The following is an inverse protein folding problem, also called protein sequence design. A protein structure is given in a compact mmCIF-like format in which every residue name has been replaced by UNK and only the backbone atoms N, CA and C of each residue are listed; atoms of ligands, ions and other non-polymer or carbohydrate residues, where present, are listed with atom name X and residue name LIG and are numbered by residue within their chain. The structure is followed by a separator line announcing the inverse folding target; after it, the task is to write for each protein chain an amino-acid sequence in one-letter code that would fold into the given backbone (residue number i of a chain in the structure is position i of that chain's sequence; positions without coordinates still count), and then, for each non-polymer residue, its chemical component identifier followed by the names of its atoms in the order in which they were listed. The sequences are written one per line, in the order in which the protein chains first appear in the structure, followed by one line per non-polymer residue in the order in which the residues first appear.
data_IF_199498098731
#
_entry.id   IF_199498098731
#
_cell.length_a   1.000
_cell.length_b   1.000
_cell.length_c   1.000
_cell.angle_alpha   90.00
_cell.angle_beta   90.00
_cell.angle_gamma   90.00
#
_symmetry.space_group_name_H-M   'P 1'
#
loop_
_entity.id
_entity.type
_entity.pdbx_description
1 polymer ?
#
# COMPACT_ATOMS: atom_id res chain seq x y z
N UNK A 1 -35.64 -34.41 -26.36
CA UNK A 1 -35.86 -33.13 -25.80
C UNK A 1 -35.00 -33.13 -24.15
N UNK A 2 -34.57 -34.16 -23.76
CA UNK A 2 -33.87 -33.98 -22.36
C UNK A 2 -32.69 -33.72 -22.17
N UNK A 3 -31.75 -33.75 -23.22
CA UNK A 3 -30.28 -33.01 -23.73
C UNK A 3 -29.97 -31.80 -23.55
N UNK A 4 -30.92 -31.05 -24.32
CA UNK A 4 -30.94 -29.76 -24.04
C UNK A 4 -31.63 -28.69 -22.77
N UNK A 5 -31.84 -29.20 -21.64
CA UNK A 5 -32.45 -28.64 -20.77
C UNK A 5 -30.87 -29.05 -19.57
N UNK A 6 -29.98 -29.54 -19.62
CA UNK A 6 -28.85 -29.93 -18.50
C UNK A 6 -28.02 -28.80 -19.07
N UNK A 7 -27.57 -28.45 -20.39
CA UNK A 7 -26.64 -27.50 -20.88
C UNK A 7 -27.06 -26.41 -20.54
N UNK A 8 -28.24 -26.04 -20.21
CA UNK A 8 -28.67 -24.34 -20.00
C UNK A 8 -28.67 -24.28 -18.57
N UNK A 9 -28.71 -25.20 -17.38
CA UNK A 9 -28.92 -25.21 -16.15
C UNK A 9 -27.32 -24.84 -15.83
N UNK A 10 -26.17 -26.02 -16.27
CA UNK A 10 -24.87 -25.35 -16.43
C UNK A 10 -24.46 -23.94 -16.81
N UNK A 11 -24.97 -23.54 -17.98
CA UNK A 11 -24.59 -22.06 -17.90
C UNK A 11 -25.42 -20.91 -17.45
N UNK A 12 -26.39 -21.00 -16.96
CA UNK A 12 -26.85 -19.93 -16.20
C UNK A 12 -26.19 -19.91 -14.59
N UNK A 13 -25.67 -21.28 -14.57
CA UNK A 13 -24.61 -20.86 -13.15
C UNK A 13 -22.88 -20.13 -13.41
N UNK A 14 -22.76 -20.63 -14.70
CA UNK A 14 -21.71 -19.98 -14.80
C UNK A 14 -21.50 -18.06 -15.34
N UNK A 15 -22.59 -17.91 -15.65
CA UNK A 15 -22.80 -16.43 -16.22
C UNK A 15 -23.21 -15.62 -14.69
N UNK A 16 -23.09 -16.13 -13.40
CA UNK A 16 -23.71 -15.31 -12.35
C UNK A 16 -22.76 -15.45 -11.09
N UNK A 17 -21.43 -16.16 -11.19
CA UNK A 17 -20.42 -16.48 -10.66
C UNK A 17 -19.95 -14.51 -10.78
N UNK A 18 -20.17 -13.81 -10.55
CA UNK A 18 -19.16 -12.58 -9.54
C UNK A 18 -18.22 -13.22 -9.29
N UNK A 19 -16.92 -12.48 -9.53
CA UNK A 19 -15.78 -12.79 -8.79
C UNK A 19 -16.24 -12.50 -7.69
N UNK A 20 -16.71 -13.49 -6.60
CA UNK A 20 -16.40 -12.80 -5.07
C UNK A 20 -15.15 -12.97 -5.03
N UNK A 21 -15.37 -11.77 -5.21
CA UNK A 21 -13.47 -11.27 -4.26
C UNK A 21 -13.16 -11.36 -3.10
N UNK A 22 -12.96 -12.54 -2.72
CA UNK A 22 -13.06 -13.03 -0.95
C UNK A 22 -11.97 -12.27 -0.72
N UNK A 23 -12.52 -10.89 0.13
CA UNK A 23 -11.98 -10.22 0.59
C UNK A 23 -11.22 -11.17 1.60
N UNK A 24 -10.09 -11.25 1.19
CA UNK A 24 -8.95 -12.06 2.41
C UNK A 24 -8.86 -11.60 3.56
N UNK A 25 -9.76 -12.39 4.60
CA UNK A 25 -9.66 -11.93 5.70
C UNK A 25 -8.22 -12.16 6.17
N UNK A 26 -7.57 -10.97 6.95
CA UNK A 26 -6.49 -10.98 7.03
C UNK A 26 -6.81 -10.77 8.73
N UNK A 27 -5.84 -12.10 9.34
CA UNK A 27 -5.74 -12.17 10.69
C UNK A 27 -4.37 -12.13 11.32
N UNK A 28 -3.90 -11.38 12.51
CA UNK A 28 -2.61 -11.24 13.40
C UNK A 28 -2.98 -11.62 14.53
N UNK A 29 -2.10 -12.15 15.28
CA UNK A 29 -2.11 -12.28 16.65
C UNK A 29 -1.51 -10.55 17.77
N UNK A 30 -2.30 -10.96 18.48
CA UNK A 30 -2.40 -9.43 19.69
C UNK A 30 -0.89 -10.12 20.35
N UNK A 31 -0.12 -9.37 21.01
CA UNK A 31 0.64 -10.15 22.11
C UNK A 31 0.67 -10.74 23.64
N UNK A 32 -0.44 -11.14 23.38
CA UNK A 32 -0.89 -11.93 24.75
C UNK A 32 -1.80 -13.11 23.68
N UNK A 33 -1.62 -13.51 22.56
CA UNK A 33 -2.07 -14.31 21.43
C UNK A 33 -3.57 -14.46 21.07
N UNK A 34 -4.32 -13.75 21.12
CA UNK A 34 -5.65 -13.26 20.97
C UNK A 34 -5.41 -13.40 19.25
N UNK A 35 -5.82 -14.10 18.31
CA UNK A 35 -6.58 -13.74 17.24
C UNK A 35 -7.15 -12.64 16.56
N UNK A 36 -6.71 -11.50 15.99
CA UNK A 36 -7.34 -10.20 15.80
C UNK A 36 -7.82 -10.42 14.46
N UNK A 37 -8.97 -10.17 13.47
CA UNK A 37 -8.80 -9.23 12.34
C UNK A 37 -8.21 -8.21 12.13
N UNK A 38 -7.39 -8.27 10.56
CA UNK A 38 -6.60 -7.11 10.61
C UNK A 38 -7.02 -6.65 8.88
N UNK A 39 -6.45 -5.29 8.44
CA UNK A 39 -6.08 -5.20 7.47
C UNK A 39 -4.94 -4.41 7.11
N UNK A 40 -4.33 -5.44 6.85
CA UNK A 40 -2.72 -5.68 6.43
C UNK A 40 -2.00 -4.20 5.75
N UNK A 41 -0.96 -3.66 6.59
CA UNK A 41 -0.20 -2.40 6.18
C UNK A 41 0.81 -3.13 5.21
N UNK A 42 0.19 -3.10 3.53
CA UNK A 42 1.15 -3.94 2.39
C UNK A 42 1.66 -2.87 1.38
N UNK A 43 2.68 -1.90 1.14
CA UNK A 43 3.23 -1.20 -0.28
C UNK A 43 3.65 -2.50 -1.10
N UNK A 44 3.50 -2.71 -2.00
CA UNK A 44 3.95 -3.38 -3.37
C UNK A 44 5.08 -1.97 -4.09
N UNK A 45 5.97 -2.81 -5.01
CA UNK A 45 6.95 -1.79 -5.50
C UNK A 45 5.80 -1.11 -6.74
N UNK A 46 4.72 -1.62 -6.95
CA UNK A 46 3.90 -1.01 -8.09
C UNK A 46 3.10 0.69 -7.47
N UNK A 47 2.91 0.77 -5.88
CA UNK A 47 2.64 1.80 -5.13
C UNK A 47 3.58 2.89 -5.07
N UNK A 48 4.86 2.50 -5.26
CA UNK A 48 5.99 3.06 -5.27
C UNK A 48 6.34 4.74 -5.87
N UNK A 49 5.51 4.24 -6.91
CA UNK A 49 5.58 5.12 -7.99
C UNK A 49 3.94 4.99 -9.31
N UNK A 50 4.20 6.12 -10.11
CA UNK A 50 3.21 6.03 -10.80
C UNK A 50 3.44 5.54 -12.38
N UNK A 51 2.56 5.01 -12.62
CA UNK A 51 2.46 4.70 -14.25
C UNK A 51 2.68 6.03 -14.97
N UNK A 52 3.18 6.39 -15.27
CA UNK A 52 3.40 7.94 -16.49
C UNK A 52 3.26 7.80 -17.20
N UNK A 53 3.37 6.29 -18.37
CA UNK A 53 2.52 6.30 -19.53
C UNK A 53 1.08 6.46 -19.51
N UNK A 54 0.85 5.43 -18.18
CA UNK A 54 -1.03 5.47 -18.58
C UNK A 54 -1.25 7.24 -18.13
N UNK A 55 -0.96 7.63 -17.26
CA UNK A 55 -1.05 8.89 -16.57
C UNK A 55 -0.71 10.09 -18.01
N UNK A 56 -0.23 9.51 -18.92
CA UNK A 56 -0.04 10.29 -20.16
C UNK A 56 -1.16 10.30 -21.31
N UNK A 57 -1.27 9.21 -21.17
CA UNK A 57 -2.75 8.70 -22.21
C UNK A 57 -4.00 9.27 -21.20
N UNK A 58 -3.91 8.98 -19.96
CA UNK A 58 -5.52 9.79 -19.34
C UNK A 58 -5.14 11.28 -19.26
N UNK A 59 -4.43 11.98 -19.13
CA UNK A 59 -4.25 13.17 -19.97
C UNK A 59 -5.01 14.08 -21.08
N UNK A 60 -4.24 13.19 -22.36
CA UNK A 60 -4.66 13.08 -23.09
C UNK A 60 -6.18 13.34 -23.11
N UNK A 61 -6.95 11.92 -23.23
CA UNK A 61 -8.47 11.45 -22.90
C UNK A 61 -9.17 12.74 -22.07
N UNK A 62 -8.83 13.40 -20.63
CA UNK A 62 -9.22 14.74 -20.03
C UNK A 62 -9.35 16.10 -21.22
N UNK A 63 -8.49 16.34 -21.97
CA UNK A 63 -8.10 17.37 -22.60
C UNK A 63 -9.42 17.28 -23.50
N UNK A 64 -9.25 15.68 -24.28
CA UNK A 64 -10.25 15.93 -25.48
C UNK A 64 -11.52 15.84 -24.77
N UNK A 65 -12.02 15.16 -23.22
CA UNK A 65 -13.68 15.78 -22.55
C UNK A 65 -13.60 16.88 -22.53
N UNK A 66 -12.27 17.75 -22.19
CA UNK A 66 -12.86 19.39 -21.69
C UNK A 66 -13.39 20.05 -23.22
N UNK A 67 -12.61 19.13 -24.36
CA UNK A 67 -13.48 20.13 -25.74
C UNK A 67 -14.89 20.04 -25.69
N UNK A 68 -15.28 18.82 -25.95
CA UNK A 68 -16.86 18.26 -25.92
C UNK A 68 -17.59 18.98 -25.10
N UNK A 69 -17.33 19.03 -23.57
CA UNK A 69 -17.76 19.60 -22.41
C UNK A 69 -17.12 20.69 -21.62
N UNK A 70 -16.80 21.96 -22.13
CA UNK A 70 -15.68 22.90 -21.44
C UNK A 70 -16.36 23.44 -20.25
N UNK A 71 -18.01 23.12 -19.77
CA UNK A 71 -18.60 23.41 -18.61
C UNK A 71 -18.49 22.37 -17.41
N UNK A 72 -18.31 21.02 -17.32
CA UNK A 72 -17.73 20.24 -16.66
C UNK A 72 -16.66 20.50 -16.45
N UNK A 73 -16.64 21.12 -15.07
CA UNK A 73 -15.36 21.35 -14.24
C UNK A 73 -14.85 20.45 -13.26
N UNK A 74 -15.81 19.16 -13.21
CA UNK A 74 -15.16 17.91 -12.49
C UNK A 74 -13.70 17.25 -13.88
N UNK A 75 -13.46 17.37 -15.34
CA UNK A 75 -12.73 16.81 -16.34
C UNK A 75 -11.47 17.89 -15.82
N UNK A 76 -11.73 19.12 -15.44
CA UNK A 76 -10.70 19.94 -15.47
C UNK A 76 -10.08 19.49 -14.17
N UNK A 77 -10.71 19.36 -12.76
CA UNK A 77 -10.14 19.11 -11.41
C UNK A 77 -9.75 17.73 -11.68
N UNK A 78 -9.93 17.02 -12.33
CA UNK A 78 -9.53 15.58 -12.72
C UNK A 78 -7.83 15.51 -13.32
N UNK A 79 -8.30 16.76 -14.62
CA UNK A 79 -6.91 17.08 -15.17
C UNK A 79 -5.90 17.42 -14.28
N UNK A 80 -6.38 18.38 -13.21
CA UNK A 80 -5.44 19.22 -12.36
C UNK A 80 -4.37 17.98 -11.45
N UNK A 81 -5.44 17.06 -11.15
CA UNK A 81 -4.86 15.57 -10.57
C UNK A 81 -3.71 14.80 -11.31
N UNK A 82 -4.41 14.67 -12.41
CA UNK A 82 -3.41 13.97 -12.96
C UNK A 82 -2.00 14.82 -13.42
N UNK A 83 -1.92 15.84 -13.70
CA UNK A 83 -1.06 17.55 -13.79
C UNK A 83 -0.14 17.15 -12.74
N UNK A 84 -0.79 16.88 -11.35
CA UNK A 84 -0.27 16.68 -9.46
C UNK A 84 1.26 15.67 -10.27
N UNK A 85 0.07 14.49 -10.19
CA UNK A 85 0.81 13.02 -10.76
C UNK A 85 1.94 13.13 -11.43
N UNK A 86 1.88 14.09 -12.51
CA UNK A 86 3.06 13.89 -13.89
C UNK A 86 4.34 14.93 -13.11
N UNK A 87 4.17 15.59 -12.23
CA UNK A 87 4.92 16.30 -11.71
C UNK A 87 4.64 17.83 -11.83
N UNK A 88 3.77 18.12 -12.73
CA UNK A 88 3.03 19.44 -13.24
C UNK A 88 2.30 20.12 -12.26
N UNK A 89 2.58 20.36 -11.42
CA UNK A 89 2.06 21.45 -10.22
C UNK A 89 1.54 22.55 -10.88
N UNK A 90 2.44 23.43 -11.34
CA UNK A 90 2.10 24.76 -12.02
C UNK A 90 0.91 24.95 -12.79
N UNK A 91 1.16 23.82 -13.80
CA UNK A 91 -0.19 23.97 -14.41
C UNK A 91 -1.46 23.28 -14.06
N UNK A 92 -0.92 22.66 -12.69
CA UNK A 92 -2.63 22.18 -12.49
C UNK A 92 -3.11 23.28 -11.55
N UNK A 93 -1.89 24.38 -11.18
CA UNK A 93 -2.60 25.43 -10.26
C UNK A 93 -3.11 26.33 -11.19
N UNK A 94 -2.69 26.55 -12.27
CA UNK A 94 -3.40 27.60 -13.40
C UNK A 94 -4.95 27.19 -13.29
N UNK A 95 -4.68 26.06 -13.48
CA UNK A 95 -6.76 25.18 -13.75
C UNK A 95 -6.83 25.67 -12.13
N UNK A 96 -7.14 25.45 -10.95
CA UNK A 96 -7.41 25.17 -9.69
C UNK A 96 -7.85 26.58 -9.47
N UNK A 97 -6.78 27.10 -9.42
CA UNK A 97 -7.14 29.05 -9.01
C UNK A 97 -8.27 29.74 -9.38
N UNK A 98 -8.78 29.50 -10.60
CA UNK A 98 -9.65 30.19 -11.24
C UNK A 98 -11.10 28.92 -11.00
N UNK A 99 -10.83 27.42 -10.79
CA UNK A 99 -11.84 26.75 -10.59
C UNK A 99 -12.15 26.57 -9.44
N UNK A 100 -11.56 26.97 -8.01
CA UNK A 100 -11.72 27.28 -6.43
C UNK A 100 -13.07 28.75 -6.17
N UNK A 101 -12.75 29.80 -7.55
CA UNK A 101 -13.36 30.91 -6.91
C UNK A 101 -14.89 30.39 -7.46
N UNK A 102 -14.70 29.71 -8.54
CA UNK A 102 -16.32 29.68 -9.18
C UNK A 102 -17.01 28.07 -8.48
N UNK A 103 -16.44 27.40 -7.68
CA UNK A 103 -16.27 25.94 -6.87
C UNK A 103 -16.27 26.07 -5.61
N UNK A 104 -16.29 27.39 -4.74
CA UNK A 104 -15.82 27.42 -3.30
C UNK A 104 -15.88 26.10 -2.27
N UNK A 105 -17.52 25.40 -2.81
CA UNK A 105 -17.44 24.39 -1.87
C UNK A 105 -17.41 23.16 -2.50
N UNK A 106 -16.98 22.91 -3.52
CA UNK A 106 -16.64 21.85 -3.73
C UNK A 106 -15.57 21.15 -3.44
N UNK A 107 -15.37 19.99 -2.89
CA UNK A 107 -15.05 19.14 -1.82
C UNK A 107 -13.00 18.83 -2.93
N UNK A 108 -13.61 18.57 -4.01
CA UNK A 108 -12.73 17.75 -5.05
C UNK A 108 -11.42 19.24 -5.27
N UNK A 109 -12.51 20.00 -5.73
CA UNK A 109 -11.54 21.03 -5.95
C UNK A 109 -10.20 21.85 -4.97
N UNK A 110 -11.45 21.88 -4.14
CA UNK A 110 -10.81 22.44 -2.52
C UNK A 110 -9.70 21.50 -2.21
N UNK A 111 -9.53 20.40 -2.08
CA UNK A 111 -8.60 19.64 -2.06
C UNK A 111 -7.71 19.46 -2.82
N UNK A 112 -7.54 19.44 -4.00
CA UNK A 112 -6.67 19.12 -5.01
C UNK A 112 -5.87 20.60 -5.26
N UNK A 113 -6.56 21.79 -4.99
CA UNK A 113 -5.48 22.62 -4.64
C UNK A 113 -4.63 23.03 -3.23
N UNK A 114 -5.07 22.19 -1.98
CA UNK A 114 -4.62 21.98 -1.00
C UNK A 114 -3.46 20.85 -1.10
N UNK A 115 -3.91 19.99 -1.89
CA UNK A 115 -2.65 19.07 -2.38
C UNK A 115 -1.53 20.32 -3.38
N UNK A 116 -2.06 20.59 -4.58
CA UNK A 116 -1.03 21.39 -5.34
C UNK A 116 -0.34 22.93 -4.39
N UNK A 117 -0.81 23.02 -3.67
CA UNK A 117 0.12 23.75 -2.83
C UNK A 117 1.02 23.13 -1.67
N UNK A 118 0.62 22.04 -1.19
CA UNK A 118 1.39 21.27 -0.73
C UNK A 118 3.04 21.10 -1.41
N UNK A 119 2.09 20.68 -2.51
CA UNK A 119 3.81 19.88 -3.65
C UNK A 119 4.30 21.22 -3.93
N UNK A 120 4.02 22.40 -3.44
CA UNK A 120 5.12 23.70 -3.69
C UNK A 120 5.68 24.39 -3.17
N UNK A 121 5.24 23.28 -1.46
CA UNK A 121 5.93 24.06 0.08
C UNK A 121 5.40 25.18 0.17
N UNK A 122 4.15 25.47 -0.27
CA UNK A 122 3.23 26.83 0.65
C UNK A 122 2.33 25.74 1.53
N UNK A 123 2.94 25.13 2.53
CA UNK A 123 2.32 24.61 3.24
C UNK A 123 1.13 25.31 3.98
N UNK A 124 1.26 26.66 4.84
CA UNK A 124 0.23 27.12 5.20
C UNK A 124 -0.93 27.31 3.89
N UNK A 125 -0.58 28.22 3.28
CA UNK A 125 -1.94 27.78 2.12
C UNK A 125 -2.44 26.53 2.25
N UNK A 126 -1.76 25.52 1.91
CA UNK A 126 -2.30 23.89 1.62
C UNK A 126 -3.25 23.46 3.21
N UNK A 127 -2.75 23.70 4.26
CA UNK A 127 -3.42 23.71 5.73
C UNK A 127 -5.03 24.14 5.64
N UNK A 128 -4.85 25.36 5.37
CA UNK A 128 -6.15 25.95 5.53
C UNK A 128 -7.42 25.37 4.43
N UNK A 129 -6.66 25.01 3.16
CA UNK A 129 -7.07 24.65 2.31
C UNK A 129 -7.84 22.75 2.24
N UNK A 130 -6.98 22.22 3.07
CA UNK A 130 -6.94 21.08 3.16
C UNK A 130 -8.14 20.86 4.39
N UNK A 131 -7.92 21.69 5.86
CA UNK A 131 -8.88 21.92 6.70
C UNK A 131 -10.52 22.13 6.21
N UNK A 132 -10.62 23.23 5.30
CA UNK A 132 -11.59 23.49 4.67
C UNK A 132 -12.40 22.33 3.85
N UNK A 133 -11.21 21.49 3.35
CA UNK A 133 -11.66 20.25 2.47
C UNK A 133 -12.56 19.61 3.25
N UNK A 134 -11.82 19.00 4.54
CA UNK A 134 -11.76 18.20 5.76
C UNK A 134 -13.41 18.44 6.20
N UNK A 135 -13.54 19.91 6.87
CA UNK A 135 -15.25 20.41 6.98
C UNK A 135 -16.00 20.38 6.02
N UNK A 136 -15.98 20.52 5.00
CA UNK A 136 -16.77 20.07 3.78
C UNK A 136 -17.33 18.67 3.49
N UNK A 137 -16.08 17.93 3.73
CA UNK A 137 -16.07 16.34 3.59
C UNK A 137 -15.77 15.62 4.39
N UNK A 138 -16.45 15.51 5.76
CA UNK A 138 -15.75 14.57 6.68
C UNK A 138 -15.15 13.13 6.43
N UNK A 139 -15.67 12.68 5.50
CA UNK A 139 -15.85 11.42 5.01
C UNK A 139 -14.64 11.10 3.95
N UNK A 140 -13.79 11.72 3.36
CA UNK A 140 -13.16 12.19 2.45
C UNK A 140 -11.86 11.28 2.56
N UNK A 141 -11.00 10.84 1.81
CA UNK A 141 -9.82 9.84 1.96
C UNK A 141 -10.61 8.55 2.66
N UNK A 142 -11.73 7.95 3.23
CA UNK A 142 -12.63 7.52 4.13
C UNK A 142 -12.38 7.59 5.32
N UNK A 143 -12.69 9.40 5.72
CA UNK A 143 -12.53 9.75 6.88
C UNK A 143 -11.19 9.84 7.52
N UNK A 144 -9.86 9.45 6.79
CA UNK A 144 -8.48 9.51 7.07
C UNK A 144 -7.70 11.21 6.85
N UNK A 145 -8.90 12.23 6.38
CA UNK A 145 -8.11 13.37 6.06
C UNK A 145 -7.22 13.89 7.78
N UNK A 146 -7.71 13.73 8.26
CA UNK A 146 -7.43 14.45 9.76
C UNK A 146 -6.03 14.11 9.78
N UNK A 147 -5.34 13.05 9.42
CA UNK A 147 -3.95 12.64 9.10
C UNK A 147 -2.92 13.56 8.43
N UNK A 148 -3.40 14.15 7.27
CA UNK A 148 -2.93 15.26 6.44
C UNK A 148 -2.77 16.50 7.01
N UNK A 149 -3.76 17.12 7.65
CA UNK A 149 -4.14 18.36 8.74
C UNK A 149 -2.66 18.45 9.58
N UNK A 150 -2.63 16.54 10.20
CA UNK A 150 -1.63 16.75 10.99
C UNK A 150 -0.47 16.90 10.05
N UNK A 151 -0.03 16.05 9.50
CA UNK A 151 1.07 15.96 8.59
C UNK A 151 1.61 17.58 8.33
N UNK A 152 0.50 17.93 7.78
CA UNK A 152 0.95 19.37 7.14
C UNK A 152 1.53 20.63 8.77
N UNK A 153 0.61 20.52 9.86
CA UNK A 153 1.09 20.93 10.87
C UNK A 153 2.51 20.50 11.11
N UNK A 154 2.63 19.21 11.34
CA UNK A 154 4.15 19.10 11.55
C UNK A 154 5.21 19.53 10.32
N UNK A 155 5.29 19.60 9.20
CA UNK A 155 5.84 20.15 7.97
C UNK A 155 5.70 21.86 8.37
N UNK A 156 5.13 22.42 8.99
CA UNK A 156 4.66 24.11 8.90
C UNK A 156 5.73 23.78 10.53
N UNK A 157 5.31 23.35 11.79
CA UNK A 157 6.11 23.57 12.78
C UNK A 157 7.66 22.87 12.45
N UNK A 158 8.31 22.25 11.75
CA UNK A 158 9.46 21.60 11.61
C UNK A 158 10.17 22.88 10.45
N UNK A 159 9.55 23.40 9.30
CA UNK A 159 10.35 24.36 8.94
C UNK A 159 10.25 26.02 9.77
N UNK A 160 9.19 26.15 11.16
CA UNK A 160 9.71 27.39 11.59
C UNK A 160 10.76 27.48 12.67
N UNK A 161 10.97 26.11 13.23
CA UNK A 161 11.61 25.62 14.38
C UNK A 161 12.92 24.89 13.91
N UNK A 162 12.68 24.04 13.26
CA UNK A 162 14.06 22.99 13.21
C UNK A 162 13.72 22.21 12.13
N UNK A 163 14.80 21.79 11.13
CA UNK A 163 14.50 20.95 10.00
C UNK A 163 14.44 19.49 11.03
N UNK A 164 15.22 19.05 12.01
CA UNK A 164 15.64 17.61 13.07
C UNK A 164 14.22 17.87 13.71
N UNK A 165 12.93 18.58 13.72
CA UNK A 165 11.91 17.88 14.95
C UNK A 165 10.99 17.08 14.70
N UNK A 166 10.72 16.44 13.58
CA UNK A 166 10.35 15.53 13.01
C UNK A 166 10.82 14.06 13.81
N UNK A 167 12.34 14.34 13.78
CA UNK A 167 13.06 13.12 14.16
C UNK A 167 12.84 12.61 15.58
N UNK A 168 12.38 13.80 16.47
CA UNK A 168 12.45 13.67 17.25
C UNK A 168 10.93 14.22 18.01
N UNK A 169 10.43 13.79 17.33
CA UNK A 169 8.28 14.31 17.70
C UNK A 169 7.92 13.37 16.91
N UNK A 170 6.83 12.63 17.02
CA UNK A 170 5.81 12.05 16.38
C UNK A 170 5.15 13.28 16.32
N UNK A 171 4.47 13.09 14.29
CA UNK A 171 3.66 13.80 13.78
C UNK A 171 2.37 13.64 14.57
N UNK A 172 2.17 12.47 14.97
CA UNK A 172 0.72 12.13 15.34
C UNK A 172 1.25 11.20 16.79
N UNK A 173 1.04 11.58 18.31
CA UNK A 173 0.97 11.28 19.54
C UNK A 173 0.39 9.77 19.33
N UNK A 174 0.64 8.67 20.29
CA UNK A 174 0.38 7.91 20.96
C UNK A 174 -0.98 7.73 21.82
N UNK A 175 -0.95 9.61 22.52
CA UNK A 175 -2.01 9.90 23.13
C UNK A 175 -3.10 10.12 22.23
N UNK A 176 -2.79 11.11 21.25
CA UNK A 176 -4.10 11.24 19.93
C UNK A 176 -4.40 10.16 19.14
N UNK A 177 -3.98 9.19 19.22
CA UNK A 177 -4.03 7.88 18.45
C UNK A 177 -5.54 7.10 19.54
N UNK A 178 -5.26 7.45 20.93
CA UNK A 178 -5.83 6.91 21.59
C UNK A 178 -7.02 6.93 22.37
N UNK A 179 -6.85 8.75 22.43
CA UNK A 179 -8.09 9.66 22.16
C UNK A 179 -8.84 9.19 21.20
N UNK A 180 -8.57 8.70 20.15
CA UNK A 180 -9.32 8.73 18.67
C UNK A 180 -9.94 7.18 18.81
N UNK A 181 -9.51 6.15 19.54
CA UNK A 181 -9.97 5.13 20.00
C UNK A 181 -11.12 5.09 20.63
N UNK A 182 -11.40 6.06 21.66
CA UNK A 182 -12.34 5.96 22.52
C UNK A 182 -12.85 4.57 23.06
N UNK A 183 -14.13 4.47 23.21
CA UNK A 183 -14.53 2.70 23.58
C UNK A 183 -15.37 1.95 22.33
N UNK A 184 -14.20 0.18 22.03
CA UNK A 184 -14.72 -0.43 21.45
C UNK A 184 -13.49 -1.34 20.93
N UNK A 185 -13.94 -2.15 20.15
CA UNK A 185 -12.71 -3.52 19.86
C UNK A 185 -12.49 -3.08 18.58
N UNK A 186 -12.88 -2.60 17.67
CA UNK A 186 -12.78 -2.97 16.08
C UNK A 186 -12.37 -1.12 16.16
N UNK A 187 -11.37 -0.56 16.59
CA UNK A 187 -11.62 0.80 16.14
C UNK A 187 -9.57 1.10 15.93
N UNK A 188 -8.33 -0.32 16.68
CA UNK A 188 -7.26 0.17 15.92
C UNK A 188 -7.27 -0.66 14.95
N UNK A 189 -8.64 -1.22 13.93
CA UNK A 189 -8.41 -1.73 12.55
C UNK A 189 -8.54 -0.41 11.96
N UNK A 190 -10.12 0.77 12.26
CA UNK A 190 -9.81 2.11 11.86
C UNK A 190 -8.39 2.81 11.76
N UNK A 191 -7.57 3.04 12.59
CA UNK A 191 -6.30 3.43 13.01
C UNK A 191 -5.38 3.25 11.73
N UNK A 192 -5.21 1.61 11.36
CA UNK A 192 -4.64 0.84 10.76
C UNK A 192 -5.14 1.52 9.23
N UNK A 193 -6.45 1.47 9.01
CA UNK A 193 -7.04 1.88 7.36
C UNK A 193 -6.98 3.33 7.06
N UNK A 194 -7.35 4.14 8.29
CA UNK A 194 -6.29 5.78 8.18
C UNK A 194 -5.10 5.41 7.88
N UNK A 195 -4.63 5.42 8.45
CA UNK A 195 -2.56 5.09 8.35
C UNK A 195 -2.48 4.59 6.79
N UNK A 196 -3.06 3.26 6.29
CA UNK A 196 -2.58 2.67 5.18
C UNK A 196 -3.05 4.04 4.02
N UNK A 197 -3.97 3.78 4.02
CA UNK A 197 -4.84 5.08 2.65
C UNK A 197 -3.94 5.78 2.96
N UNK A 198 -3.49 7.20 3.84
CA UNK A 198 -2.83 8.25 3.76
C UNK A 198 -0.85 7.93 3.53
N UNK A 199 -0.56 7.00 3.73
CA UNK A 199 0.57 6.87 3.43
C UNK A 199 1.03 6.27 1.82
N UNK A 200 -0.28 5.30 1.51
CA UNK A 200 -0.46 4.50 0.05
C UNK A 200 -0.78 6.09 -1.07
N UNK A 201 -1.50 7.23 -0.77
CA UNK A 201 -2.12 8.35 -1.33
C UNK A 201 -0.86 9.17 -1.77
N UNK A 202 0.33 9.07 -0.68
CA UNK A 202 1.26 9.82 -0.85
C UNK A 202 2.68 9.18 -1.34
N UNK A 203 2.66 8.18 -0.83
CA UNK A 203 4.10 7.39 -1.55
C UNK A 203 4.81 7.56 -3.04
N UNK A 204 3.68 7.30 -3.87
CA UNK A 204 4.30 7.71 -5.09
C UNK A 204 4.37 9.13 -5.69
N UNK A 205 4.29 10.31 -4.78
CA UNK A 205 4.36 11.56 -4.53
C UNK A 205 5.70 12.09 -4.07
N UNK A 206 6.10 11.23 -3.01
CA UNK A 206 6.96 11.21 -2.00
C UNK A 206 7.98 10.32 -1.81
N UNK A 207 9.08 9.65 -2.84
CA UNK A 207 9.50 8.19 -2.82
C UNK A 207 10.71 8.42 -1.60
N UNK A 208 11.22 7.21 -1.36
CA UNK A 208 11.98 7.22 -0.16
C UNK A 208 13.14 7.64 -0.41
N UNK A 209 14.37 8.41 0.21
CA UNK A 209 14.14 8.65 1.62
C UNK A 209 12.77 9.88 2.14
N UNK A 210 12.00 9.20 3.07
CA UNK A 210 10.95 10.45 3.30
C UNK A 210 10.66 10.48 4.94
N UNK A 211 10.40 11.70 5.89
CA UNK A 211 10.79 11.71 7.32
C UNK A 211 9.13 11.84 7.72
N UNK A 212 8.37 12.12 6.91
CA UNK A 212 7.05 12.28 6.85
C UNK A 212 6.52 10.36 7.25
N UNK A 213 6.77 9.58 6.36
CA UNK A 213 6.39 8.35 5.61
C UNK A 213 7.05 7.36 6.99
N UNK A 214 8.41 7.46 7.36
CA UNK A 214 9.02 7.09 8.70
C UNK A 214 8.32 7.25 9.76
N UNK A 215 8.08 8.54 10.46
CA UNK A 215 7.84 9.06 11.55
C UNK A 215 6.47 8.32 11.58
N UNK A 216 5.43 8.35 10.53
CA UNK A 216 4.08 7.70 10.69
C UNK A 216 3.84 6.41 10.82
N UNK A 217 4.82 6.06 10.65
CA UNK A 217 5.23 4.41 10.46
C UNK A 217 5.52 3.54 11.52
N UNK A 218 6.90 4.76 11.73
CA UNK A 218 7.42 3.97 13.65
C UNK A 218 6.00 4.62 14.60
N UNK A 219 5.12 5.35 14.43
CA UNK A 219 4.10 5.49 15.19
C UNK A 219 3.08 4.55 15.33
N UNK A 220 2.89 4.50 14.08
CA UNK A 220 1.96 2.81 13.53
C UNK A 220 2.52 1.68 14.23
N UNK A 221 4.13 1.65 14.36
CA UNK A 221 4.40 0.13 14.67
C UNK A 221 4.13 0.33 16.17
N UNK A 222 4.72 1.06 17.15
CA UNK A 222 4.40 1.65 18.33
C UNK A 222 3.10 1.42 18.61
N UNK A 223 1.81 2.12 17.96
CA UNK A 223 0.34 1.55 18.20
C UNK A 223 0.23 0.10 17.86
N UNK A 224 0.56 0.16 17.19
CA UNK A 224 -0.18 -1.84 16.95
C UNK A 224 1.08 -3.15 17.91
N UNK A 225 1.79 -2.60 18.52
CA UNK A 225 2.58 -3.29 19.12
C UNK A 225 2.03 -3.23 20.34
N UNK A 226 0.56 -2.35 21.03
CA UNK A 226 -0.03 -2.26 21.95
C UNK A 226 -1.63 -2.40 22.05
N UNK A 227 -1.85 -2.13 20.88
CA UNK A 227 -3.62 -2.17 20.61
C UNK A 227 -3.89 -3.29 19.28
N UNK A 228 -2.98 -3.45 18.37
CA UNK A 228 -3.14 -3.75 17.38
C UNK A 228 -2.10 -5.71 17.17
N UNK A 229 -1.94 -6.29 16.23
CA UNK A 229 -1.20 -7.02 15.93
C UNK A 229 0.39 -7.27 15.70
N UNK A 230 1.11 -8.42 16.48
CA UNK A 230 2.46 -8.07 16.12
C UNK A 230 2.92 -8.16 14.48
N UNK A 231 2.55 -8.54 13.73
CA UNK A 231 2.42 -8.25 12.31
C UNK A 231 2.21 -7.32 11.55
N UNK A 232 1.42 -6.55 12.11
CA UNK A 232 1.17 -5.03 11.64
C UNK A 232 2.56 -4.08 12.32
N UNK A 233 2.74 -4.64 13.45
CA UNK A 233 3.60 -3.64 14.36
C UNK A 233 5.16 -3.90 13.58
N UNK A 234 5.10 -5.19 13.20
CA UNK A 234 7.10 -5.60 12.60
C UNK A 234 6.46 -5.14 11.15
N UNK A 235 5.49 -4.76 10.28
CA UNK A 235 5.65 -4.24 8.71
C UNK A 235 5.66 -2.93 8.87
N UNK A 236 5.18 -2.09 10.40
CA UNK A 236 4.92 -1.14 10.38
C UNK A 236 6.67 -0.66 10.51
N UNK A 237 7.26 -0.98 11.30
CA UNK A 237 8.78 -0.60 11.84
C UNK A 237 9.48 -0.90 10.51
N UNK A 238 9.32 -2.16 10.07
CA UNK A 238 10.28 -2.86 8.70
C UNK A 238 10.27 -1.46 7.41
N UNK A 239 8.67 -1.15 7.15
CA UNK A 239 9.20 -0.37 6.25
C UNK A 239 9.04 1.14 6.38
N UNK A 240 8.83 1.83 7.93
CA UNK A 240 9.29 2.86 8.45
C UNK A 240 11.39 2.78 8.28
N UNK A 241 12.14 1.76 8.54
CA UNK A 241 13.55 1.63 8.01
C UNK A 241 13.78 1.95 6.14
N UNK A 242 12.42 1.60 5.17
CA UNK A 242 12.28 1.39 4.33
C UNK A 242 12.74 2.98 3.65
N UNK A 243 11.93 3.53 4.25
CA UNK A 243 11.89 5.36 4.47
C UNK A 243 13.05 5.73 4.56
N UNK A 244 13.59 5.28 5.45
CA UNK A 244 14.99 6.14 6.69
C UNK A 244 16.34 5.92 5.66
N UNK A 245 17.10 6.83 5.64
CA UNK A 245 18.50 6.85 5.30
C UNK A 245 20.04 7.24 6.57
N UNK A 246 18.93 7.38 7.61
CA UNK A 246 19.81 7.46 9.04
C UNK A 246 19.99 6.12 9.79
N UNK A 247 21.32 6.16 9.46
CA UNK A 247 21.72 4.74 10.66
C UNK A 247 21.21 4.23 12.14
N UNK A 248 21.30 5.90 13.05
CA UNK A 248 20.97 5.94 14.05
C UNK A 248 19.58 5.72 14.39
N UNK A 249 18.43 6.10 13.17
CA UNK A 249 17.18 5.49 13.22
C UNK A 249 17.07 4.21 13.12
N UNK A 250 17.47 3.63 12.45
CA UNK A 250 17.18 2.02 11.94
C UNK A 250 17.70 1.44 13.08
N UNK A 251 18.98 1.30 13.72
CA UNK A 251 19.51 0.91 14.96
C UNK A 251 17.68 1.09 16.14
N UNK A 252 17.45 2.61 16.30
CA UNK A 252 16.64 2.50 16.84
C UNK A 252 15.33 2.07 17.00
N UNK A 253 15.01 1.63 15.62
CA UNK A 253 13.79 0.64 15.06
C UNK A 253 13.91 -0.72 15.08
N UNK A 254 15.51 -1.09 14.86
CA UNK A 254 15.82 -2.63 15.13
C UNK A 254 15.66 -3.24 16.65
N UNK A 255 16.22 -2.32 17.32
CA UNK A 255 16.14 -2.03 19.24
C UNK A 255 14.30 -2.53 19.54
N UNK A 256 13.42 -1.74 18.99
CA UNK A 256 12.07 -1.69 18.73
C UNK A 256 11.65 -3.58 18.62
N UNK A 257 12.34 -3.43 17.30
CA UNK A 257 11.98 -5.21 16.60
C UNK A 257 12.45 -6.34 17.25
N UNK A 258 13.62 -5.88 18.48
CA UNK A 258 13.90 -6.65 19.21
C UNK A 258 13.36 -7.11 19.98
N UNK A 259 13.04 -5.93 20.77
CA UNK A 259 11.78 -6.14 21.90
C UNK A 259 10.46 -6.74 21.48
N UNK A 260 10.05 -6.15 20.95
CA UNK A 260 8.64 -6.90 19.74
C UNK A 260 8.73 -8.68 19.84
N UNK A 261 9.95 -8.95 19.44
CA UNK A 261 10.19 -10.33 19.30
C UNK A 261 10.02 -10.93 20.78
N UNK A 262 10.98 -10.56 21.62
CA UNK A 262 11.25 -10.88 22.78
C UNK A 262 9.76 -11.19 23.47
N UNK A 263 8.74 -10.24 23.24
CA UNK A 263 7.44 -10.58 24.05
C UNK A 263 6.37 -11.09 23.55
N UNK A 264 7.01 -11.62 22.18
CA UNK A 264 6.03 -12.40 21.27
C UNK A 264 6.34 -13.86 21.69
N UNK A 265 7.54 -14.01 22.21
CA UNK A 265 8.18 -15.14 22.52
C UNK A 265 7.48 -15.99 23.66
N UNK A 266 7.55 -15.03 24.80
CA UNK A 266 6.91 -15.34 26.13
C UNK A 266 5.32 -15.20 25.87
N UNK A 267 4.61 -15.37 24.63
CA UNK A 267 2.94 -15.19 25.18
C UNK A 267 2.30 -16.02 23.55
N UNK A 268 3.11 -16.11 22.77
CA UNK A 268 2.50 -16.74 21.42
C UNK A 268 3.40 -18.12 21.20
N UNK A 269 2.85 -18.99 22.11
CA UNK A 269 3.55 -20.20 22.62
C UNK A 269 3.37 -21.53 21.13
N UNK A 270 2.87 -21.68 20.47
CA UNK A 270 2.96 -23.01 20.01
C UNK A 270 1.99 -22.91 18.40
N UNK A 271 1.64 -21.84 17.74
CA UNK A 271 0.98 -21.59 16.61
C UNK A 271 1.95 -21.45 14.99
N UNK A 272 2.68 -20.86 15.40
CA UNK A 272 3.79 -20.34 14.34
C UNK A 272 2.90 -18.81 13.46
N UNK A 273 3.86 -18.45 12.71
CA UNK A 273 3.01 -16.69 11.97
C UNK A 273 1.72 -17.37 11.37
N UNK A 274 0.83 -16.56 10.86
CA UNK A 274 0.11 -16.86 9.88
C UNK A 274 0.35 -17.09 8.20
N UNK A 275 0.30 -18.14 7.37
CA UNK A 275 1.28 -18.38 6.17
C UNK A 275 0.71 -17.03 5.31
N UNK A 276 -0.27 -16.65 5.31
CA UNK A 276 -0.77 -14.83 4.55
C UNK A 276 0.32 -14.02 5.19
N UNK A 277 0.36 -13.86 6.10
CA UNK A 277 1.11 -13.18 6.86
C UNK A 277 2.58 -13.04 5.75
N UNK A 278 3.06 -14.34 5.83
CA UNK A 278 4.56 -14.86 5.03
C UNK A 278 4.36 -14.05 3.64
N UNK A 279 3.11 -14.65 2.74
CA UNK A 279 2.77 -14.28 1.44
C UNK A 279 3.34 -12.49 1.63
N UNK A 280 2.49 -12.20 2.54
CA UNK A 280 3.22 -10.74 2.47
C UNK A 280 4.10 -10.15 2.89
N UNK A 281 4.69 -10.89 3.45
CA UNK A 281 6.17 -10.15 3.77
C UNK A 281 7.18 -10.26 2.37
N UNK A 282 7.00 -11.15 1.34
CA UNK A 282 7.61 -11.58 0.35
C UNK A 282 7.08 -10.46 -0.44
N UNK A 283 5.56 -10.30 -0.57
CA UNK A 283 5.26 -9.31 -1.77
C UNK A 283 5.49 -7.95 -1.31
N UNK A 284 6.27 -7.53 0.20
CA UNK A 284 6.45 -6.14 0.79
C UNK A 284 7.99 -6.44 0.38
N UNK A 285 9.01 -7.13 -0.17
CA UNK A 285 10.30 -6.93 0.25
C UNK A 285 10.61 -6.90 2.09
N UNK A 286 10.15 -7.25 2.79
CA UNK A 286 10.59 -6.89 3.64
C UNK A 286 11.65 -8.06 4.12
N UNK A 287 12.83 -7.70 4.89
CA UNK A 287 13.76 -8.92 5.36
C UNK A 287 13.06 -9.41 6.49
N UNK A 288 12.91 -10.94 5.95
CA UNK A 288 12.60 -12.24 6.79
C UNK A 288 13.36 -12.24 8.36
N UNK A 289 14.77 -12.00 8.20
CA UNK A 289 15.65 -11.97 9.31
C UNK A 289 15.26 -10.94 10.32
N UNK A 290 14.40 -10.19 9.91
CA UNK A 290 13.61 -9.53 11.04
C UNK A 290 13.05 -9.72 12.31
N UNK A 291 12.10 -11.36 11.69
CA UNK A 291 11.66 -12.24 12.81
C UNK A 291 11.97 -12.76 13.83
N UNK A 292 13.20 -12.81 12.92
CA UNK A 292 14.01 -13.34 14.21
C UNK A 292 14.89 -12.67 15.21
N UNK A 293 15.44 -11.57 14.83
CA UNK A 293 16.11 -10.52 15.23
C UNK A 293 16.10 -10.73 17.26
N UNK A 294 17.05 -10.61 17.27
CA UNK A 294 17.39 -10.27 18.43
C UNK A 294 16.91 -11.78 19.88
N UNK A 295 16.33 -12.40 19.38
CA UNK A 295 16.08 -14.26 19.64
C UNK A 295 17.16 -15.08 20.04
N UNK A 296 18.26 -14.44 18.97
CA UNK A 296 19.45 -15.45 19.20
C UNK A 296 20.14 -14.89 20.26
N UNK A 297 20.53 -13.54 21.09
CA UNK A 297 21.46 -13.00 21.82
C UNK A 297 20.77 -13.49 23.40
N UNK A 298 19.22 -13.71 23.24
CA UNK A 298 18.32 -13.95 24.28
C UNK A 298 18.99 -15.62 25.04
N UNK A 299 18.83 -16.58 23.68
CA UNK A 299 19.29 -18.11 23.88
C UNK A 299 20.92 -17.88 24.10
N UNK A 300 21.62 -16.97 23.78
CA UNK A 300 23.69 -17.37 24.32
C UNK A 300 23.19 -16.42 25.71
N UNK A 301 22.59 -15.38 25.56
CA UNK A 301 22.29 -15.21 27.37
C UNK A 301 22.03 -15.82 28.64
N UNK A 302 20.82 -16.34 27.90
CA UNK A 302 20.46 -17.78 28.61
C UNK A 302 20.83 -19.29 29.01
N UNK A 303 21.73 -19.48 27.66
CA UNK A 303 22.96 -20.54 27.65
C UNK A 303 23.68 -20.12 28.84
N UNK A 304 24.27 -18.88 28.62
CA UNK A 304 25.29 -18.57 29.71
C UNK A 304 24.53 -18.87 31.41
N UNK A 305 23.36 -18.14 31.50
CA UNK A 305 22.88 -18.23 33.09
C UNK A 305 22.06 -19.28 33.52
N UNK A 306 21.55 -21.07 32.37
CA UNK A 306 20.84 -21.62 32.77
C UNK A 306 21.59 -23.26 32.63
N UNK A 307 22.51 -23.56 32.71
CA UNK A 307 23.51 -24.89 33.32
C UNK A 307 22.22 -25.43 34.64
N UNK A 308 21.49 -25.50 34.69
CA UNK A 308 20.15 -26.70 35.25
C UNK A 308 18.80 -26.07 35.04
N UNK A 309 18.42 -27.29 34.38
CA UNK A 309 17.07 -27.78 34.29
C UNK A 309 15.75 -26.44 33.30
N UNK A 310 15.46 -27.51 32.10
CA UNK A 310 14.36 -27.07 31.03
C UNK A 310 14.80 -26.02 30.11
N UNK A 311 15.34 -27.04 28.56
CA UNK A 311 15.47 -26.88 27.53
C UNK A 311 14.35 -24.87 26.71
N UNK A 312 15.32 -24.26 26.37
CA UNK A 312 14.64 -23.19 26.53
C UNK A 312 14.47 -23.06 24.39
N UNK A 313 13.51 -23.14 24.25
CA UNK A 313 13.26 -23.74 22.86
C UNK A 313 13.18 -22.69 21.58
N UNK A 314 14.12 -21.21 21.87
CA UNK A 314 14.05 -20.48 21.12
C UNK A 314 14.57 -20.88 19.60
N UNK A 315 15.73 -21.79 19.74
CA UNK A 315 15.91 -21.65 18.32
C UNK A 315 14.99 -22.27 17.31
N UNK A 316 14.38 -23.23 18.03
CA UNK A 316 13.45 -24.30 17.50
C UNK A 316 12.15 -23.29 16.45
N UNK A 317 11.86 -21.95 17.36
CA UNK A 317 10.90 -21.07 16.81
C UNK A 317 11.24 -20.32 16.16
N UNK A 318 12.86 -19.85 15.55
CA UNK A 318 13.55 -18.89 15.02
C UNK A 318 13.43 -19.84 13.67
N UNK A 319 13.94 -21.20 14.06
CA UNK A 319 13.92 -22.25 12.93
C UNK A 319 12.67 -22.67 11.93
N UNK A 320 11.53 -22.83 13.07
CA UNK A 320 10.12 -22.98 12.23
C UNK A 320 9.60 -21.38 11.66
N UNK A 321 9.99 -20.35 12.21
CA UNK A 321 9.73 -19.02 11.58
C UNK A 321 10.31 -19.00 10.41
N UNK A 322 11.86 -19.21 10.17
CA UNK A 322 12.51 -19.06 8.52
C UNK A 322 12.40 -20.17 8.12
N UNK A 323 12.36 -21.64 8.30
CA UNK A 323 11.89 -22.35 7.42
C UNK A 323 10.39 -21.94 6.83
N UNK A 324 9.65 -21.48 7.60
CA UNK A 324 8.46 -21.09 7.18
C UNK A 324 8.28 -20.13 5.89
N UNK A 325 9.02 -19.49 5.44
CA UNK A 325 9.14 -18.43 5.32
C UNK A 325 10.06 -18.98 4.05
N UNK A 326 10.96 -19.35 3.67
CA UNK A 326 12.04 -20.34 2.79
C UNK A 326 10.97 -20.85 2.36
N UNK A 327 10.36 -21.51 2.80
CA UNK A 327 9.27 -22.55 1.96
C UNK A 327 8.14 -21.71 1.13
N UNK A 328 7.64 -20.72 1.58
CA UNK A 328 6.77 -20.13 0.60
C UNK A 328 7.56 -19.36 0.00
N UNK A 329 8.80 -18.67 0.05
CA UNK A 329 9.74 -18.09 -1.12
C UNK A 329 9.58 -19.28 -2.25
N UNK A 330 10.26 -20.42 -1.87
CA UNK A 330 9.91 -21.69 -3.17
C UNK A 330 9.04 -21.89 -3.79
N UNK A 331 7.85 -21.75 -2.93
CA UNK A 331 6.60 -21.88 -3.60
C UNK A 331 6.03 -20.70 -4.66
N UNK A 332 6.43 -19.24 -4.22
CA UNK A 332 6.32 -18.49 -5.04
C UNK A 332 7.11 -18.38 -6.58
N UNK A 333 8.80 -18.89 -6.21
CA UNK A 333 9.22 -19.08 -7.18
C UNK A 333 8.79 -20.12 -8.14
N UNK A 334 8.30 -20.92 -8.26
CA UNK A 334 7.92 -21.88 -8.20
C UNK A 334 6.55 -21.34 -9.22
N UNK A 335 5.94 -21.10 -8.27
CA UNK A 335 4.54 -20.31 -9.20
C UNK A 335 5.04 -19.28 -10.23
N UNK A 336 5.61 -18.29 -10.14
CA UNK A 336 6.65 -17.56 -11.11
C UNK A 336 6.99 -18.39 -12.02
N UNK A 337 7.61 -19.05 -12.05
CA UNK A 337 7.99 -19.78 -13.24
C UNK A 337 7.01 -20.69 -14.40
N UNK A 338 5.91 -21.04 -13.72
CA UNK A 338 5.03 -21.62 -14.12
C UNK A 338 4.00 -20.31 -14.89
N UNK A 339 3.80 -19.42 -14.23
CA UNK A 339 3.12 -18.56 -14.92
C UNK A 339 3.74 -17.83 -16.25
N UNK A 340 5.55 -17.50 -15.98
CA UNK A 340 6.16 -16.98 -17.07
C UNK A 340 6.11 -18.06 -17.81
N UNK A 341 6.32 -20.05 -17.89
CA UNK A 341 6.24 -20.63 -18.71
C UNK A 341 4.91 -20.33 -19.52
N UNK A 342 3.78 -20.54 -18.88
CA UNK A 342 2.23 -20.60 -19.86
C UNK A 342 2.36 -19.24 -20.66
N UNK A 343 2.62 -17.79 -20.07
CA UNK A 343 2.57 -16.85 -20.34
C UNK A 343 3.48 -16.68 -21.69
N UNK A 344 4.20 -17.42 -21.94
CA UNK A 344 5.54 -17.74 -23.12
C UNK A 344 4.60 -18.28 -24.03
N UNK A 345 4.10 -19.82 -23.63
CA UNK A 345 3.17 -20.66 -24.72
C UNK A 345 2.28 -19.32 -25.36
N UNK A 346 1.32 -18.79 -24.38
CA UNK A 346 0.19 -18.28 -24.94
C UNK A 346 0.41 -16.96 -26.05
N UNK A 347 2.12 -16.61 -25.45
CA UNK A 347 2.74 -15.53 -26.99
C UNK A 347 3.17 -16.16 -28.04
N UNK A 348 3.78 -17.61 -27.91
CA UNK A 348 3.70 -18.57 -28.97
C UNK A 348 2.60 -18.44 -30.05
N UNK A 349 1.46 -19.11 -29.40
CA UNK A 349 0.18 -19.49 -29.70
C UNK A 349 -0.16 -17.86 -30.82
N UNK A 350 -0.19 -17.26 -29.87
CA UNK A 350 -0.58 -15.63 -31.09
C UNK A 350 0.28 -15.22 -31.92
N UNK A 351 1.05 -15.43 -31.90
CA UNK A 351 2.31 -15.28 -32.66
C UNK A 351 2.22 -16.51 -34.32
N UNK A 352 1.71 -17.63 -33.76
CA UNK A 352 1.09 -18.85 -35.25
C UNK A 352 0.34 -18.46 -35.62
N UNK A 353 -1.24 -17.85 -34.96
CA UNK A 353 -2.05 -17.06 -35.06
C UNK A 353 -1.65 -16.09 -35.97
N UNK A 354 -0.78 -15.08 -35.76
CA UNK A 354 -0.90 -13.77 -36.70
C UNK A 354 -0.05 -14.43 -38.02
N UNK A 355 0.69 -15.19 -37.72
CA UNK A 355 1.32 -15.67 -39.25
C UNK A 355 0.33 -16.53 -40.12
N UNK A 356 -0.70 -17.69 -39.65
CA UNK A 356 -1.77 -17.94 -40.32
C UNK A 356 -2.60 -16.94 -40.95
N UNK A 357 -2.86 -16.22 -40.53
CA UNK A 357 -3.65 -14.55 -40.58
C UNK A 357 -2.72 -14.56 -41.95
N UNK A 358 -1.60 -13.55 -41.49
CA UNK A 358 -0.82 -13.25 -42.96
C UNK A 358 -0.85 -13.99 -43.79
N UNK A 359 -0.91 -15.68 -44.11
CA UNK A 359 -0.80 -16.19 -44.79
C UNK A 359 -1.76 -16.39 -45.71
N UNK A 360 -3.32 -16.29 -44.89
CA UNK A 360 -4.96 -16.49 -45.51
C UNK A 360 -4.69 -14.91 -45.93
N UNK A 361 -4.52 -13.70 -45.95
CA UNK A 361 -4.76 -12.75 -46.55
C UNK A 361 -3.74 -12.17 -47.69
N UNK A 362 -2.73 -12.77 -47.54
CA UNK A 362 -1.27 -13.21 -48.92
C UNK A 362 -2.05 -13.37 -49.95
N UNK A 363 -2.39 -15.00 -49.49
CA UNK A 363 -3.69 -16.05 -50.67
C UNK A 363 -4.61 -15.05 -51.25
N UNK A 364 -5.49 -14.22 -50.64
CA UNK A 364 -6.52 -13.97 -51.34
C UNK A 364 -5.78 -12.63 -51.68
N UNK A 365 -5.02 -11.71 -51.49
CA UNK A 365 -4.48 -10.73 -52.53
C UNK A 365 -4.27 -11.35 -53.34
N UNK A 366 -3.12 -11.85 -53.64
CA UNK A 366 -2.71 -12.85 -54.48
C UNK A 366 -3.74 -13.85 -55.74
N UNK A 367 -5.06 -14.18 -55.05
CA UNK A 367 -6.04 -14.66 -56.10
C UNK A 367 -6.69 -13.06 -56.52
N UNK A 368 -7.08 -12.29 -55.64
CA UNK A 368 -8.00 -10.83 -56.30
C UNK A 368 -6.22 -10.12 -57.36
N UNK A 369 -5.34 -10.28 -57.37
CA UNK A 369 -4.82 -9.59 -58.36
C UNK A 369 -4.53 -10.44 -59.20
N UNK A 370 -4.51 -11.93 -59.73
CA UNK A 370 -4.71 -12.21 -60.63
C UNK A 370 -6.02 -12.49 -61.51
N UNK A 371 -7.01 -12.24 -60.73
CA UNK A 371 -8.41 -12.04 -61.48
C UNK A 371 -8.68 -10.43 -61.48
N UNK A 372 -7.41 -9.71 -61.35
CA UNK A 372 -7.72 -7.92 -62.01
C UNK A 372 -6.68 -8.32 -63.69
N UNK A 373 -5.72 -8.87 -63.79
CA UNK A 373 -4.98 -9.20 -64.78
C UNK A 373 -5.26 -10.22 -66.40
N UNK A 374 -7.02 -10.87 -65.88
CA UNK A 374 -7.47 -11.49 -66.85
C UNK A 374 -8.44 -10.82 -67.02
#
# INVERSE_FOLDING_TARGET
MRSKLILLSVLFFSLWSKPVLACGNFYGHTLDGEIRYTHDIYLSATMLSFDTDRLWVHKRELEEKIKEAPQNFKYKSDLSLVLMKLGMTDSALSILRPLIKLYPTEYNVVANLGTAFELKGKLDSALILIRKGYELNPDSHRGSEWIHIKILEAKIKAKNRNPIWMQKNPIITMEELEQRLGEGVRKAEQVNLDFNYQIRTRVPFTPAPNEVLNNLLETLGDFNKKHGTYEQAILAYAYSMRFSKNPTYNSKIRGKIKDLNLLMKENIRDHGLNPEFHSMLIRSEVDPMLLVHGLDDYAEHLDSIYRRNQSFDSLKLAKLQLDSVSKALEEKEKAMEEKTQKQTKQSYLYLLAGLAIGLSLGIIIKLLSKKRSA
#
